data_IF_201883883485
#
_entry.id   IF_201883883485
#
_cell.length_a   1.000
_cell.length_b   1.000
_cell.length_c   1.000
_cell.angle_alpha   90.00
_cell.angle_beta   90.00
_cell.angle_gamma   90.00
#
_symmetry.space_group_name_H-M   'P 1'
#
loop_
_entity.id
_entity.type
_entity.pdbx_description
1 polymer ?
#
# COMPACT_ATOMS: atom_id res chain seq x y z
N UNK A 1 -22.27 10.46 6.16
CA UNK A 1 -21.60 11.64 7.52
C UNK A 1 -20.60 10.60 8.32
N UNK A 2 -19.71 11.96 8.74
CA UNK A 2 -18.64 11.42 9.23
C UNK A 2 -18.61 12.08 10.46
N UNK A 3 -19.56 10.57 11.38
CA UNK A 3 -19.96 11.08 12.39
C UNK A 3 -19.36 10.06 13.71
N UNK A 4 -18.13 9.79 13.55
CA UNK A 4 -17.77 8.71 14.08
C UNK A 4 -15.94 8.77 14.13
N UNK A 5 -15.16 7.95 15.43
CA UNK A 5 -13.98 8.66 16.27
C UNK A 5 -12.90 6.94 15.80
N UNK A 6 -14.14 6.36 16.60
CA UNK A 6 -13.31 4.77 16.59
C UNK A 6 -13.93 3.99 16.05
N UNK A 7 -13.14 2.32 15.63
CA UNK A 7 -13.28 1.89 14.77
C UNK A 7 -14.67 0.70 15.38
N UNK A 8 -15.03 0.74 16.58
CA UNK A 8 -16.32 0.37 16.55
C UNK A 8 -17.95 1.37 16.12
N UNK A 9 -17.06 2.57 16.78
CA UNK A 9 -18.20 3.37 15.96
C UNK A 9 -18.47 3.96 14.78
N UNK A 10 -16.92 3.39 13.83
CA UNK A 10 -17.19 3.13 12.06
C UNK A 10 -18.12 1.95 11.84
N UNK A 11 -17.78 0.69 12.31
CA UNK A 11 -18.85 0.07 12.02
C UNK A 11 -20.22 -0.28 12.45
N UNK A 12 -20.53 0.77 13.20
CA UNK A 12 -22.44 1.35 13.62
C UNK A 12 -22.64 2.27 12.69
N UNK A 13 -21.83 2.98 12.02
CA UNK A 13 -21.90 3.88 10.86
C UNK A 13 -22.06 2.62 9.70
N UNK A 14 -21.63 2.07 9.70
CA UNK A 14 -21.52 1.11 8.38
C UNK A 14 -23.10 0.63 8.43
N UNK A 15 -23.61 0.10 9.86
CA UNK A 15 -24.57 -1.01 9.81
C UNK A 15 -25.91 -0.06 9.61
N UNK A 16 -25.51 1.39 10.29
CA UNK A 16 -26.63 2.13 9.41
C UNK A 16 -26.83 2.45 7.76
N UNK A 17 -26.42 2.21 6.60
CA UNK A 17 -26.52 2.05 5.77
C UNK A 17 -27.01 0.68 4.96
N UNK A 18 -27.89 0.82 4.38
CA UNK A 18 -28.54 -0.31 3.35
C UNK A 18 -27.89 -0.88 2.32
N UNK A 19 -27.62 -1.87 2.37
CA UNK A 19 -26.34 -2.47 1.60
C UNK A 19 -26.88 -3.69 0.46
N UNK A 20 -26.78 -3.66 -0.70
CA UNK A 20 -26.99 -5.03 -1.75
C UNK A 20 -25.94 -6.19 -1.32
N UNK A 21 -24.64 -6.13 -0.64
CA UNK A 21 -23.90 -6.81 -1.00
C UNK A 21 -23.41 -6.84 0.76
N UNK A 22 -22.84 -8.00 1.26
CA UNK A 22 -22.27 -8.07 2.91
C UNK A 22 -20.73 -7.02 2.67
N UNK A 23 -20.60 -6.53 3.76
CA UNK A 23 -19.35 -5.81 4.12
C UNK A 23 -18.49 -6.21 4.99
N UNK A 24 -17.12 -6.48 4.61
CA UNK A 24 -16.12 -6.69 5.71
C UNK A 24 -15.08 -5.69 5.89
N UNK A 25 -14.27 -5.70 6.77
CA UNK A 25 -13.93 -4.10 7.07
C UNK A 25 -12.64 -4.90 7.78
N UNK A 26 -11.44 -4.23 7.48
CA UNK A 26 -9.89 -4.25 8.39
C UNK A 26 -9.65 -2.82 8.83
N UNK A 27 -9.13 -3.17 9.99
CA UNK A 27 -8.12 -1.91 10.70
C UNK A 27 -7.79 -0.92 9.54
N UNK A 28 -7.57 0.10 9.42
CA UNK A 28 -6.26 0.60 8.36
C UNK A 28 -5.04 1.20 9.04
N UNK A 29 -3.78 1.01 9.02
CA UNK A 29 -2.72 1.28 9.14
C UNK A 29 -2.70 2.80 8.89
N UNK A 30 -2.86 3.31 7.55
CA UNK A 30 -2.63 4.30 7.28
C UNK A 30 -3.14 5.64 8.55
N UNK A 31 -4.41 4.89 8.21
CA UNK A 31 -5.37 6.18 9.10
C UNK A 31 -5.11 5.86 10.85
N UNK A 32 -4.71 4.77 11.35
CA UNK A 32 -4.52 4.48 12.88
C UNK A 32 -2.78 5.48 12.99
N UNK A 33 -2.26 5.13 12.34
CA UNK A 33 -1.31 6.19 12.33
C UNK A 33 -1.07 7.33 11.98
N UNK A 34 -1.60 8.31 11.27
CA UNK A 34 -2.07 9.19 11.46
C UNK A 34 -2.85 10.07 12.62
N UNK A 35 -4.11 8.83 12.97
CA UNK A 35 -4.46 9.65 13.81
C UNK A 35 -3.65 9.43 15.56
N UNK A 36 -2.47 8.23 16.03
CA UNK A 36 -1.85 8.49 16.52
C UNK A 36 -0.31 9.61 16.62
N UNK A 37 -0.13 9.71 15.83
CA UNK A 37 0.57 10.42 15.13
C UNK A 37 0.71 12.25 14.73
N UNK A 38 -0.49 12.40 14.80
CA UNK A 38 -1.24 13.38 14.19
C UNK A 38 -0.16 14.30 13.76
N UNK A 39 0.58 15.48 13.74
CA UNK A 39 1.18 16.47 13.14
C UNK A 39 2.33 15.62 13.03
N UNK A 40 2.94 14.87 13.59
CA UNK A 40 4.49 14.05 13.52
C UNK A 40 4.24 13.00 12.66
N UNK A 41 3.25 13.00 11.95
CA UNK A 41 3.15 11.50 10.52
C UNK A 41 3.40 12.61 9.32
N UNK A 42 4.73 11.83 8.90
CA UNK A 42 4.88 12.43 7.72
C UNK A 42 6.09 11.74 7.10
N UNK A 43 6.29 11.38 5.78
CA UNK A 43 7.35 10.12 5.63
C UNK A 43 8.96 10.52 5.96
N UNK A 44 9.11 9.17 6.09
CA UNK A 44 9.80 8.73 6.68
C UNK A 44 9.92 8.99 8.94
N UNK A 45 8.67 9.27 9.39
CA UNK A 45 8.03 9.13 10.51
C UNK A 45 8.60 7.95 11.06
N UNK A 46 9.33 8.29 12.18
CA UNK A 46 9.81 6.66 13.02
C UNK A 46 8.52 6.65 14.34
N UNK A 47 7.61 5.97 14.62
CA UNK A 47 6.85 6.33 15.96
C UNK A 47 7.67 5.65 17.26
N UNK A 48 7.34 5.90 17.94
CA UNK A 48 8.08 5.68 19.00
C UNK A 48 7.07 4.37 19.80
N UNK A 49 7.78 3.76 20.91
CA UNK A 49 7.68 2.36 21.42
C UNK A 49 6.31 3.05 22.44
N UNK A 50 5.59 3.68 22.51
CA UNK A 50 4.35 4.64 23.07
C UNK A 50 3.71 4.97 21.95
N UNK A 51 3.57 5.08 20.90
CA UNK A 51 2.62 5.42 19.76
C UNK A 51 2.29 3.70 19.04
N UNK A 52 3.30 3.11 18.99
CA UNK A 52 3.24 1.67 18.37
C UNK A 52 2.17 0.85 19.62
N UNK A 53 2.49 0.94 20.98
CA UNK A 53 1.54 0.02 21.82
C UNK A 53 0.13 1.09 21.86
N UNK A 54 -0.29 2.32 21.34
CA UNK A 54 -1.64 3.21 21.05
C UNK A 54 -2.13 2.68 19.91
N UNK A 55 -1.46 2.39 18.79
CA UNK A 55 -1.43 2.13 17.72
C UNK A 55 -2.44 0.54 17.61
N UNK A 56 -1.35 -0.16 18.36
CA UNK A 56 -1.33 -1.50 18.87
C UNK A 56 -3.11 -1.65 19.43
N UNK A 57 -3.33 -0.83 20.77
CA UNK A 57 -4.30 -0.84 21.28
C UNK A 57 -5.77 -0.39 20.14
N UNK A 58 -5.82 0.06 19.65
CA UNK A 58 -6.85 0.40 18.42
C UNK A 58 -6.80 -0.94 17.52
N UNK A 59 -5.68 -1.01 17.19
CA UNK A 59 -6.06 -2.44 16.32
C UNK A 59 -6.73 -3.58 16.57
N UNK A 60 -6.42 -3.95 18.28
CA UNK A 60 -7.19 -5.06 18.83
C UNK A 60 -8.76 -4.59 18.93
N UNK A 61 -8.87 -3.55 19.67
CA UNK A 61 -9.86 -2.88 19.79
C UNK A 61 -10.67 -3.44 18.50
N UNK A 62 -10.59 -2.73 17.56
CA UNK A 62 -11.33 -2.72 15.97
C UNK A 62 -11.60 -4.31 15.71
N UNK A 63 -10.71 -5.11 15.72
CA UNK A 63 -10.70 -6.53 15.92
C UNK A 63 -11.72 -7.30 16.75
N UNK A 64 -11.62 -6.63 18.32
CA UNK A 64 -12.79 -7.52 19.15
C UNK A 64 -14.14 -6.51 18.63
N UNK A 65 -14.14 -5.75 18.00
CA UNK A 65 -15.11 -5.06 17.88
C UNK A 65 -15.96 -5.46 16.37
N UNK A 66 -15.21 -6.21 15.44
CA UNK A 66 -15.44 -7.29 14.42
C UNK A 66 -14.80 -7.25 12.94
N UNK A 67 -13.74 -6.46 13.08
CA UNK A 67 -13.01 -6.13 12.01
C UNK A 67 -12.29 -7.51 11.63
N UNK A 68 -12.63 -7.55 10.72
CA UNK A 68 -12.13 -9.01 9.99
C UNK A 68 -10.39 -9.36 10.19
N UNK A 69 -9.65 -8.27 10.05
CA UNK A 69 -8.16 -8.06 9.73
C UNK A 69 -7.57 -6.41 9.95
N UNK A 70 -6.74 -6.08 9.71
CA UNK A 70 -5.52 -5.03 9.91
C UNK A 70 -4.84 -5.17 8.40
N UNK A 71 -5.32 -3.77 7.80
CA UNK A 71 -4.21 -3.85 6.52
C UNK A 71 -3.13 -2.43 6.27
N UNK A 72 -2.11 -3.00 5.77
CA UNK A 72 -1.10 -1.86 5.85
C UNK A 72 -0.17 -1.92 4.27
N UNK A 73 0.57 -1.32 3.69
CA UNK A 73 0.92 -0.63 2.91
C UNK A 73 2.14 -0.43 2.97
N UNK A 74 3.47 -0.93 2.28
CA UNK A 74 4.48 0.02 1.97
C UNK A 74 5.45 0.10 0.68
N UNK A 75 4.51 1.03 -0.27
CA UNK A 75 4.70 1.03 -1.57
C UNK A 75 4.91 2.38 -1.78
N UNK A 76 6.00 2.50 -2.65
CA UNK A 76 6.12 3.95 -2.63
C UNK A 76 5.08 4.50 -4.14
N UNK A 77 4.01 3.44 -4.49
CA UNK A 77 3.31 4.21 -5.59
C UNK A 77 2.07 4.89 -4.85
N UNK A 78 2.18 4.24 -3.80
CA UNK A 78 0.42 5.42 -3.05
C UNK A 78 1.29 6.55 -2.56
N UNK A 79 0.42 7.49 -3.30
CA UNK A 79 1.00 8.87 -2.92
C UNK A 79 -0.37 10.22 -2.50
N UNK A 80 0.13 11.11 -1.73
CA UNK A 80 -1.26 11.82 -1.92
C UNK A 80 -1.54 12.37 -3.04
N UNK A 81 -2.45 13.53 -3.30
CA UNK A 81 -2.87 14.38 -4.46
C UNK A 81 -1.16 15.69 -4.44
N UNK A 82 -0.64 15.45 -3.48
CA UNK A 82 0.58 16.53 -3.11
C UNK A 82 1.66 15.49 -3.38
N UNK A 83 1.85 14.58 -4.39
CA UNK A 83 2.97 13.47 -4.52
C UNK A 83 3.38 12.47 -3.07
N UNK A 84 3.00 13.28 -1.97
CA UNK A 84 3.63 12.87 -0.62
C UNK A 84 3.20 11.36 -0.45
N UNK A 85 4.18 10.41 0.10
CA UNK A 85 4.22 9.35 0.52
C UNK A 85 2.99 9.06 1.43
N UNK A 86 1.59 7.65 1.32
CA UNK A 86 0.81 7.64 2.14
C UNK A 86 1.36 7.38 3.75
N UNK A 87 0.87 7.68 4.79
CA UNK A 87 1.01 6.91 6.14
C UNK A 87 1.62 5.88 6.40
N UNK A 88 2.50 5.42 6.85
CA UNK A 88 2.80 3.40 6.89
C UNK A 88 3.35 3.15 5.91
N UNK A 89 3.93 4.39 4.22
CA UNK A 89 4.68 3.85 3.71
C UNK A 89 6.10 3.34 4.02
N UNK A 90 6.85 3.77 4.94
CA UNK A 90 8.08 3.40 5.70
C UNK A 90 8.12 2.99 7.18
N UNK A 91 6.83 2.21 7.41
CA UNK A 91 6.44 1.17 8.60
C UNK A 91 7.51 0.70 8.79
N UNK A 92 8.50 0.45 10.04
CA UNK A 92 9.47 -0.62 10.77
C UNK A 92 8.53 -1.74 10.79
N UNK A 93 9.86 -2.71 10.53
CA UNK A 93 8.95 -4.10 10.80
C UNK A 93 8.86 -4.33 12.43
N UNK A 94 9.39 -3.43 13.21
CA UNK A 94 9.17 -3.47 14.45
C UNK A 94 7.68 -2.72 15.01
N UNK A 95 7.17 -1.78 14.56
CA UNK A 95 6.07 -1.50 14.05
C UNK A 95 5.02 -1.99 13.46
N UNK A 96 5.06 -2.84 12.53
CA UNK A 96 3.93 -4.14 12.24
C UNK A 96 4.01 -5.64 13.11
N UNK A 97 5.09 -5.66 13.16
CA UNK A 97 5.09 -6.79 14.33
C UNK A 97 4.45 -6.98 15.65
N UNK A 98 4.68 -5.33 16.20
CA UNK A 98 3.88 -4.90 17.52
C UNK A 98 2.53 -4.92 17.19
N UNK A 99 1.89 -4.59 15.82
CA UNK A 99 0.48 -4.72 15.74
C UNK A 99 -0.15 -5.61 15.52
N UNK A 100 0.52 -6.69 14.38
CA UNK A 100 0.97 -8.11 14.34
C UNK A 100 0.27 -8.93 15.34
N UNK A 101 1.12 -8.74 16.53
CA UNK A 101 0.92 -9.07 18.04
C UNK A 101 -0.10 -8.60 18.99
N UNK A 102 -1.05 -7.80 18.36
CA UNK A 102 -2.13 -6.73 19.07
C UNK A 102 -3.19 -7.56 18.17
N UNK A 103 -2.59 -8.43 17.53
CA UNK A 103 -3.70 -9.17 16.58
C UNK A 103 -4.04 -10.33 17.50
N UNK A 104 -2.85 -10.79 17.33
CA UNK A 104 -2.93 -12.08 18.10
C UNK A 104 -3.30 -12.09 19.48
N UNK A 105 -3.30 -10.97 20.04
CA UNK A 105 -3.87 -11.07 21.28
C UNK A 105 -5.59 -10.83 21.39
N UNK A 106 -6.03 -10.35 19.85
CA UNK A 106 -7.66 -10.45 19.35
C UNK A 106 -7.77 -11.69 19.69
N UNK A 107 -7.11 -12.60 19.33
CA UNK A 107 -7.25 -14.36 18.61
C UNK A 107 -8.03 -14.49 17.13
N UNK A 108 -8.43 -13.58 16.36
CA UNK A 108 -8.87 -14.03 15.15
C UNK A 108 -8.07 -12.85 14.47
N UNK A 109 -8.28 -13.21 13.32
CA UNK A 109 -7.98 -11.97 11.63
C UNK A 109 -7.41 -12.30 10.84
N UNK A 110 -6.97 -11.45 9.78
CA UNK A 110 -5.99 -11.55 8.78
C UNK A 110 -5.16 -10.52 8.59
N UNK A 111 -3.96 -10.92 8.55
CA UNK A 111 -2.82 -9.25 8.12
C UNK A 111 -2.47 -9.69 7.14
N UNK A 112 -3.18 -8.57 6.32
CA UNK A 112 -3.26 -7.81 5.26
C UNK A 112 -1.97 -7.13 5.13
N UNK A 113 -1.10 -6.77 3.40
CA UNK A 113 0.36 -5.96 3.01
C UNK A 113 -0.09 -6.26 2.16
N UNK A 114 0.28 -4.55 1.25
CA UNK A 114 0.85 -4.19 -0.04
C UNK A 114 2.90 -3.58 0.15
N UNK A 115 3.03 -4.51 -0.57
CA UNK A 115 4.83 -3.74 -0.08
C UNK A 115 5.25 -3.96 -1.54
N UNK A 116 6.25 -3.34 -1.84
CA UNK A 116 7.42 -3.20 -3.18
C UNK A 116 8.47 -4.75 -2.63
N UNK A 117 8.00 -5.13 -1.40
CA UNK A 117 9.05 -6.72 -1.23
C UNK A 117 10.47 -6.22 -1.76
N UNK A 118 10.75 -5.33 -0.96
CA UNK A 118 12.38 -5.07 -1.50
C UNK A 118 13.37 -6.35 -0.79
N UNK A 119 14.24 -6.50 -0.81
CA UNK A 119 14.91 -7.61 -1.25
C UNK A 119 15.41 -7.34 0.82
N UNK A 120 16.02 -6.40 0.94
CA UNK A 120 16.59 -5.85 2.39
C UNK A 120 15.73 -5.91 3.55
N UNK A 121 14.20 -5.98 2.97
CA UNK A 121 13.26 -6.08 4.18
C UNK A 121 12.85 -7.00 4.57
N UNK A 122 13.45 -8.41 4.13
CA UNK A 122 13.04 -9.96 3.97
C UNK A 122 11.92 -10.37 4.81
N UNK A 123 10.59 -9.74 4.21
CA UNK A 123 9.68 -9.66 4.57
C UNK A 123 8.79 -10.81 4.98
N UNK A 124 9.27 -12.10 3.95
CA UNK A 124 8.49 -13.07 3.90
C UNK A 124 9.33 -14.06 5.35
N UNK A 125 10.56 -13.63 5.61
CA UNK A 125 11.16 -13.79 6.43
C UNK A 125 10.10 -13.64 8.29
N UNK A 126 9.80 -12.82 8.07
CA UNK A 126 9.01 -11.74 9.47
C UNK A 126 7.35 -12.23 9.89
N UNK A 127 7.15 -12.23 7.99
CA UNK A 127 5.66 -12.88 7.79
C UNK A 127 5.22 -14.12 8.40
N UNK A 128 6.48 -14.93 7.87
CA UNK A 128 6.27 -16.40 8.58
C UNK A 128 6.69 -16.53 9.94
N UNK A 129 7.36 -15.65 10.23
CA UNK A 129 7.61 -15.38 12.00
C UNK A 129 6.57 -14.82 12.90
N UNK A 130 5.58 -13.78 12.25
CA UNK A 130 4.42 -13.54 13.05
C UNK A 130 3.14 -14.31 12.40
N UNK A 131 3.11 -15.00 11.34
CA UNK A 131 2.08 -16.16 11.13
C UNK A 131 2.29 -17.01 12.23
N UNK A 132 3.51 -17.89 12.16
CA UNK A 132 3.68 -18.99 13.34
C UNK A 132 3.36 -18.52 14.65
N UNK A 133 3.96 -17.09 15.29
CA UNK A 133 3.95 -16.95 16.21
C UNK A 133 2.51 -16.79 17.05
N UNK A 134 1.54 -16.03 16.34
CA UNK A 134 0.39 -15.93 16.57
C UNK A 134 -0.93 -16.83 16.11
N UNK A 135 -0.35 -17.62 14.93
CA UNK A 135 -1.39 -18.79 14.45
C UNK A 135 -2.53 -17.93 13.62
N UNK A 136 -2.49 -16.65 13.44
CA UNK A 136 -2.80 -15.95 12.40
C UNK A 136 -2.44 -16.11 10.54
N UNK A 137 -3.29 -15.90 9.33
CA UNK A 137 -3.09 -15.92 8.31
C UNK A 137 -2.48 -14.33 7.75
N UNK A 138 -1.78 -14.37 7.73
CA UNK A 138 -0.80 -13.38 6.53
C UNK A 138 -0.83 -13.48 5.02
N UNK A 139 -1.53 -12.32 4.44
CA UNK A 139 -1.71 -12.30 3.14
C UNK A 139 -1.10 -11.11 2.55
N UNK A 140 -0.31 -11.13 1.22
CA UNK A 140 0.31 -10.56 0.71
C UNK A 140 -0.24 -10.15 -1.03
N UNK A 141 -0.22 -8.79 -1.11
CA UNK A 141 -0.31 -8.54 -3.24
C UNK A 141 0.42 -9.31 -3.91
N UNK A 142 0.29 -9.91 -4.63
CA UNK A 142 1.22 -10.76 -5.16
C UNK A 142 1.40 -10.14 -6.57
N UNK A 143 2.45 -9.65 -7.01
CA UNK A 143 2.37 -8.91 -7.92
C UNK A 143 3.24 -8.88 -9.07
N UNK A 144 3.13 -9.51 -10.64
CA UNK A 144 3.86 -9.33 -11.35
C UNK A 144 4.46 -8.15 -12.15
N UNK A 145 5.68 -7.27 -12.15
CA UNK A 145 6.20 -6.21 -13.12
C UNK A 145 7.56 -6.08 -13.21
N UNK A 146 7.65 -5.81 -14.27
CA UNK A 146 9.43 -5.52 -14.78
C UNK A 146 10.04 -4.23 -14.21
N UNK A 147 9.44 -3.66 -13.16
CA UNK A 147 9.97 -2.80 -12.73
C UNK A 147 10.30 -3.19 -10.94
N UNK A 148 9.59 -4.74 -10.78
CA UNK A 148 9.61 -5.08 -9.47
C UNK A 148 10.96 -5.84 -8.76
N UNK A 149 12.01 -5.23 -8.09
CA UNK A 149 13.36 -6.11 -7.80
C UNK A 149 13.17 -7.28 -7.54
N UNK A 150 11.57 -7.62 -6.79
CA UNK A 150 11.28 -9.12 -5.98
C UNK A 150 10.52 -9.86 -7.12
N UNK A 151 10.94 -10.47 -7.91
CA UNK A 151 9.73 -11.45 -9.22
C UNK A 151 8.63 -12.16 -8.52
N UNK A 152 7.63 -12.39 -9.45
CA UNK A 152 6.38 -12.97 -8.63
C UNK A 152 6.86 -14.19 -8.22
N UNK A 153 7.83 -15.36 -9.20
CA UNK A 153 8.09 -16.61 -9.11
C UNK A 153 8.72 -16.76 -7.74
N UNK A 154 9.97 -15.83 -7.43
CA UNK A 154 10.69 -15.59 -6.21
C UNK A 154 9.53 -15.26 -5.23
N UNK A 155 8.63 -14.51 -5.14
CA UNK A 155 7.43 -14.36 -4.39
C UNK A 155 7.10 -15.97 -3.80
N UNK A 156 5.99 -15.94 -4.87
CA UNK A 156 5.92 -17.48 -4.86
C UNK A 156 6.80 -18.42 -3.38
N UNK A 157 7.74 -18.79 -4.20
CA UNK A 157 9.38 -19.66 -3.86
C UNK A 157 9.28 -19.32 -2.41
N UNK A 158 9.19 -17.87 -1.90
CA UNK A 158 9.67 -17.78 -0.52
C UNK A 158 8.46 -17.66 0.97
N UNK A 159 7.45 -17.78 -0.30
CA UNK A 159 6.01 -17.71 0.57
C UNK A 159 6.03 -19.46 0.96
N UNK A 160 6.09 -20.08 0.02
CA UNK A 160 6.14 -21.70 0.08
C UNK A 160 7.33 -22.19 1.00
N UNK A 161 7.97 -21.67 0.87
CA UNK A 161 9.54 -21.94 1.31
C UNK A 161 9.22 -21.46 3.23
N UNK A 162 8.30 -20.78 3.33
CA UNK A 162 7.91 -20.17 5.23
C UNK A 162 7.00 -20.89 5.32
N UNK A 163 5.64 -21.41 4.40
CA UNK A 163 4.77 -22.16 4.61
C UNK A 163 4.77 -23.58 4.72
N UNK A 164 6.12 -23.88 4.62
CA UNK A 164 6.78 -25.61 4.10
C UNK A 164 7.38 -25.61 5.65
N UNK A 165 7.69 -24.53 6.49
CA UNK A 165 7.85 -24.03 8.15
C UNK A 165 6.54 -24.02 9.17
N UNK A 166 5.53 -24.17 8.63
CA UNK A 166 4.35 -23.97 9.53
C UNK A 166 3.89 -22.64 9.35
N UNK A 167 4.28 -21.73 9.11
CA UNK A 167 3.46 -20.52 8.53
C UNK A 167 2.18 -20.40 7.55
N UNK A 168 1.38 -19.44 7.75
CA UNK A 168 0.27 -19.32 7.06
C UNK A 168 -0.13 -18.04 6.14
N UNK A 169 1.08 -18.49 5.25
CA UNK A 169 0.89 -16.58 4.36
C UNK A 169 0.39 -17.06 3.07
N UNK A 170 -0.50 -16.02 2.63
CA UNK A 170 -1.32 -16.57 1.64
C UNK A 170 -1.07 -15.36 0.22
N UNK A 171 -0.98 -15.94 -0.59
CA UNK A 171 -0.75 -15.23 -2.34
C UNK A 171 -2.39 -14.45 -2.49
N UNK A 172 -2.69 -13.05 -2.55
CA UNK A 172 -3.56 -12.19 -3.24
C UNK A 172 -3.09 -11.83 -4.65
N UNK A 173 -3.71 -12.60 -5.65
CA UNK A 173 -3.32 -12.65 -6.98
C UNK A 173 -4.92 -11.56 -7.95
N UNK A 174 -4.25 -10.45 -8.55
CA UNK A 174 -5.86 -10.35 -9.07
C UNK A 174 -5.95 -11.06 -10.29
N UNK A 175 -7.39 -11.55 -10.68
CA UNK A 175 -7.86 -12.10 -11.89
C UNK A 175 -7.74 -11.52 -13.08
N UNK A 176 -7.03 -10.01 -13.28
CA UNK A 176 -6.70 -9.51 -14.38
C UNK A 176 -5.53 -8.64 -14.21
N UNK A 177 -4.36 -8.43 -15.03
CA UNK A 177 -3.54 -7.34 -15.14
C UNK A 177 -3.67 -6.27 -14.86
N UNK A 178 -3.15 -5.19 -13.86
CA UNK A 178 -2.95 -3.97 -13.46
C UNK A 178 -2.98 -3.19 -15.04
N UNK A 179 -4.14 -2.38 -15.36
CA UNK A 179 -4.36 -1.59 -16.41
C UNK A 179 -3.57 -0.09 -15.64
N UNK A 180 -2.98 0.98 -16.82
CA UNK A 180 -3.05 2.53 -16.72
C UNK A 180 -3.39 3.10 -17.29
N UNK A 181 -4.63 4.45 -17.08
CA UNK A 181 -4.71 5.25 -17.85
C UNK A 181 -3.90 6.50 -18.30
N UNK A 182 -3.20 6.24 -19.22
CA UNK A 182 -2.07 7.31 -19.75
C UNK A 182 -3.22 8.36 -20.37
N UNK A 183 -2.31 9.86 -20.08
CA UNK A 183 -3.38 10.93 -21.20
C UNK A 183 -1.79 12.01 -21.22
N UNK A 184 -2.63 13.08 -21.99
CA UNK A 184 -1.34 14.06 -22.23
C UNK A 184 -1.51 14.88 -20.56
N UNK A 185 -2.24 15.08 -20.03
CA UNK A 185 -2.42 15.69 -19.12
C UNK A 185 -2.54 14.68 -17.66
N UNK A 186 -2.51 13.41 -17.82
CA UNK A 186 -2.41 12.70 -16.63
C UNK A 186 -0.78 12.56 -16.16
N UNK A 187 -0.75 11.85 -14.40
CA UNK A 187 0.34 11.84 -14.15
C UNK A 187 1.33 10.70 -14.80
N UNK A 188 0.96 10.17 -15.94
CA UNK A 188 1.83 9.52 -16.78
C UNK A 188 1.15 9.36 -18.03
N UNK A 189 2.33 9.36 -18.93
CA UNK A 189 2.08 9.26 -20.10
C UNK A 189 3.70 8.54 -21.01
N UNK A 190 3.87 7.79 -22.29
CA UNK A 190 4.78 7.20 -22.69
C UNK A 190 5.90 8.02 -22.60
N UNK A 191 5.63 9.25 -23.16
CA UNK A 191 6.57 10.21 -23.29
C UNK A 191 7.36 10.99 -22.10
N UNK A 192 7.06 10.58 -21.02
CA UNK A 192 7.18 11.62 -19.56
C UNK A 192 8.84 11.90 -19.33
N UNK A 193 8.92 10.54 -19.70
CA UNK A 193 10.75 10.84 -19.53
C UNK A 193 11.26 11.07 -20.62
N UNK A 194 11.32 11.60 -22.23
CA UNK A 194 11.63 11.81 -23.14
C UNK A 194 12.48 13.11 -23.33
N UNK A 195 13.09 13.49 -23.63
CA UNK A 195 14.01 14.72 -22.97
C UNK A 195 13.54 16.11 -24.06
N UNK A 196 12.74 15.89 -25.10
CA UNK A 196 11.54 16.73 -25.50
C UNK A 196 10.70 16.99 -25.27
N UNK A 197 9.91 16.05 -24.15
CA UNK A 197 8.98 16.55 -23.01
C UNK A 197 9.58 17.06 -22.26
N UNK A 198 10.47 16.84 -20.95
CA UNK A 198 10.75 17.50 -20.54
C UNK A 198 11.25 19.06 -20.82
N UNK A 199 11.40 19.46 -21.76
CA UNK A 199 11.82 21.03 -22.69
C UNK A 199 10.03 21.61 -22.07
N UNK A 200 8.99 20.96 -22.50
CA UNK A 200 7.60 21.51 -22.45
C UNK A 200 6.45 20.66 -21.47
N UNK A 201 7.57 20.18 -19.99
CA UNK A 201 6.40 19.56 -19.50
C UNK A 201 5.85 21.11 -18.22
N UNK A 202 6.54 21.43 -17.55
CA UNK A 202 6.58 22.90 -17.19
C UNK A 202 5.00 23.99 -17.38
N UNK A 203 5.17 24.09 -19.04
CA UNK A 203 4.47 24.70 -19.84
C UNK A 203 3.17 24.63 -19.86
N UNK A 204 1.67 26.03 -19.78
CA UNK A 204 0.45 25.79 -19.84
C UNK A 204 -0.12 24.45 -21.26
N UNK A 205 -0.90 24.34 -20.64
CA UNK A 205 -1.21 23.03 -21.29
C UNK A 205 -1.79 23.77 -22.71
N UNK A 206 -2.19 24.94 -23.29
CA UNK A 206 -2.17 25.17 -24.74
C UNK A 206 -0.62 25.41 -25.41
N UNK A 207 0.25 25.54 -24.49
CA UNK A 207 1.71 25.51 -25.16
C UNK A 207 2.50 24.71 -25.68
N UNK A 208 2.03 23.80 -24.52
CA UNK A 208 2.20 22.34 -24.65
C UNK A 208 1.47 21.15 -26.06
N UNK A 209 0.20 21.77 -25.88
CA UNK A 209 -0.60 21.28 -26.94
C UNK A 209 -0.25 21.57 -28.51
N UNK A 210 0.02 23.45 -28.20
CA UNK A 210 0.48 23.46 -30.16
C UNK A 210 1.80 23.18 -30.09
N UNK A 211 2.88 22.52 -29.07
CA UNK A 211 4.17 22.19 -29.40
C UNK A 211 3.58 20.35 -30.01
N UNK A 212 2.51 19.86 -29.13
CA UNK A 212 2.38 18.63 -29.26
C UNK A 212 1.80 18.47 -31.10
N UNK A 213 0.83 19.57 -31.83
CA UNK A 213 0.98 19.89 -32.83
C UNK A 213 2.00 19.79 -33.72
N UNK A 214 3.00 20.49 -33.78
CA UNK A 214 4.02 20.67 -34.74
C UNK A 214 4.71 19.19 -34.97
N UNK A 215 4.51 18.85 -36.30
CA UNK A 215 5.03 17.78 -37.08
C UNK A 215 6.96 17.40 -36.79
N UNK A 216 7.46 18.36 -36.99
CA UNK A 216 9.07 18.02 -36.60
C UNK A 216 9.21 18.10 -35.03
N UNK A 217 8.36 18.83 -34.02
CA UNK A 217 8.92 18.26 -32.88
C UNK A 217 8.46 16.84 -32.42
N UNK A 218 6.72 16.66 -32.84
CA UNK A 218 6.31 15.45 -32.81
C UNK A 218 7.24 13.95 -33.54
N UNK A 219 7.79 14.63 -34.99
CA UNK A 219 9.44 14.01 -35.29
C UNK A 219 10.32 13.46 -34.09
N UNK A 220 10.94 14.57 -33.79
CA UNK A 220 12.12 14.29 -32.86
C UNK A 220 11.35 13.52 -31.54
N UNK A 221 10.54 14.01 -30.72
CA UNK A 221 10.19 12.87 -30.28
C UNK A 221 9.71 11.74 -30.12
N UNK A 222 9.27 11.29 -31.20
CA UNK A 222 9.06 10.01 -31.49
C UNK A 222 10.51 9.01 -32.20
N UNK A 223 11.56 9.53 -32.14
CA UNK A 223 13.04 9.28 -32.51
C UNK A 223 13.85 9.44 -31.28
N UNK A 224 13.37 9.91 -30.25
CA UNK A 224 13.62 10.16 -29.32
C UNK A 224 13.79 8.77 -28.28
N UNK A 225 14.71 8.25 -27.33
CA UNK A 225 14.42 7.11 -25.88
C UNK A 225 14.23 8.26 -24.99
N UNK A 226 13.46 7.25 -23.92
CA UNK A 226 13.06 7.48 -22.51
C UNK A 226 14.40 7.99 -22.38
N UNK A 227 14.54 8.83 -21.07
CA UNK A 227 15.69 8.96 -20.04
C UNK A 227 15.27 7.65 -18.93
N UNK A 228 16.40 7.25 -18.47
CA UNK A 228 16.26 5.75 -17.64
C UNK A 228 16.08 6.62 -16.31
#
# INVERSE_FOLDING_TARGET
PWNWETFPEYLDALEGLPRTVDVATHVPHGAVRAYVLGEREKPGAVPTDEDVEQMSKIVEDGLKAGALGFSTSRTILHRSVDGELVPGTTATKEELIGIGRAMGRAGHGVFEMASDLQPEWKEFEWMGDLSRETGMPVTFAALQSIAKAFPLDEQIAQMRAENAKGANIVAQIALRGNGIVMAWRGTVHPFISHPSWTTIAELPWEDQYAKLKDPAFKAQLLSEKPMV
#
